data_IF_698032604834
#
_entry.id   IF_698032604834
#
_cell.length_a   1.000
_cell.length_b   1.000
_cell.length_c   1.000
_cell.angle_alpha   90.00
_cell.angle_beta   90.00
_cell.angle_gamma   90.00
#
_symmetry.space_group_name_H-M   'P 1'
#
loop_
_entity.id
_entity.type
_entity.pdbx_description
1 polymer ?
#
# COMPACT_ATOMS: atom_id res chain seq x y z
N UNK A 1 -13.02 7.01 -14.40
CA UNK A 1 -11.96 7.54 -14.30
C UNK A 1 -11.60 5.79 -14.43
N UNK A 2 -10.60 5.39 -14.60
CA UNK A 2 -9.88 3.97 -14.49
C UNK A 2 -9.01 3.33 -13.24
N UNK A 3 -9.74 2.47 -12.88
CA UNK A 3 -8.95 1.64 -11.80
C UNK A 3 -7.33 2.24 -11.57
N UNK A 4 -6.36 1.54 -13.05
CA UNK A 4 -5.52 1.97 -13.27
C UNK A 4 -5.36 3.72 -13.09
N UNK A 5 -6.04 4.37 -13.62
CA UNK A 5 -5.55 5.74 -13.59
C UNK A 5 -5.50 6.33 -12.29
N UNK A 6 -6.21 5.71 -11.18
CA UNK A 6 -6.52 6.11 -9.65
C UNK A 6 -5.06 5.59 -9.28
N UNK A 7 -4.73 4.50 -9.50
CA UNK A 7 -3.68 3.97 -8.62
C UNK A 7 -2.39 4.54 -9.17
N UNK A 8 -2.36 5.24 -10.15
CA UNK A 8 -1.30 5.93 -10.80
C UNK A 8 -1.07 7.06 -10.41
N UNK A 9 -1.85 7.36 -10.34
CA UNK A 9 -2.31 8.72 -9.59
C UNK A 9 -2.07 9.17 -8.07
N UNK A 10 -2.29 7.76 -7.18
CA UNK A 10 -2.23 7.38 -5.85
C UNK A 10 -0.15 7.37 -5.44
N UNK A 11 -0.05 6.34 -6.44
CA UNK A 11 1.35 6.06 -6.70
C UNK A 11 2.07 7.04 -6.87
N UNK A 12 2.13 8.34 -7.99
CA UNK A 12 2.89 9.21 -8.14
C UNK A 12 2.55 10.67 -6.78
N UNK A 13 1.28 10.55 -6.24
CA UNK A 13 0.91 11.19 -4.93
C UNK A 13 2.05 10.73 -3.44
N UNK A 14 2.05 9.45 -3.52
CA UNK A 14 2.53 8.62 -2.72
C UNK A 14 1.24 8.63 -1.41
N UNK A 15 0.40 8.91 -1.89
CA UNK A 15 -1.41 8.10 -1.18
C UNK A 15 -1.35 6.93 -0.70
N UNK A 16 -0.95 6.93 0.60
CA UNK A 16 -0.56 5.25 1.12
C UNK A 16 -1.87 4.66 1.44
N UNK A 17 -2.58 3.92 1.97
CA UNK A 17 -3.91 3.51 2.24
C UNK A 17 -3.91 4.03 3.66
N UNK A 18 -5.05 4.81 4.69
CA UNK A 18 -5.06 5.25 5.65
C UNK A 18 -6.27 3.82 5.87
N UNK A 19 -6.00 3.48 7.37
CA UNK A 19 -6.78 2.67 8.34
C UNK A 19 -6.81 3.04 9.46
N UNK A 20 -8.14 2.89 10.18
CA UNK A 20 -8.21 2.90 11.16
C UNK A 20 -7.98 2.12 12.71
N UNK A 21 -6.73 3.07 13.09
CA UNK A 21 -6.10 2.36 14.08
C UNK A 21 -4.77 2.41 14.17
N UNK A 22 -3.69 3.24 14.84
CA UNK A 22 -2.70 3.27 14.59
C UNK A 22 -1.54 1.95 14.61
N UNK A 23 -1.66 1.14 15.54
CA UNK A 23 -1.69 -0.06 15.60
C UNK A 23 -1.86 -0.82 14.32
N UNK A 24 -2.87 -0.94 13.84
CA UNK A 24 -3.56 -1.61 12.77
C UNK A 24 -2.21 -0.77 11.52
N UNK A 25 -2.36 0.21 11.24
CA UNK A 25 -1.70 0.95 10.32
C UNK A 25 -0.08 0.65 10.56
N UNK A 26 0.27 1.14 11.79
CA UNK A 26 1.91 -0.10 11.76
C UNK A 26 2.15 -1.61 11.39
N UNK A 27 1.08 -2.21 11.97
CA UNK A 27 1.38 -3.30 11.47
C UNK A 27 1.28 -3.93 10.19
N UNK A 28 0.08 -3.27 9.24
CA UNK A 28 0.32 -3.20 7.95
C UNK A 28 1.11 -2.49 6.87
N UNK A 29 1.99 -1.23 7.28
CA UNK A 29 2.72 -1.38 7.11
C UNK A 29 4.01 -1.85 6.89
N UNK A 30 4.54 -2.33 8.53
CA UNK A 30 5.49 -3.45 8.80
C UNK A 30 5.24 -5.12 7.29
N UNK A 31 4.05 -5.34 7.61
CA UNK A 31 3.77 -6.26 6.67
C UNK A 31 3.98 -5.93 5.27
N UNK A 32 3.69 -5.05 4.79
CA UNK A 32 3.79 -4.67 3.49
C UNK A 32 5.15 -4.51 3.34
N UNK A 33 6.29 -4.03 4.25
CA UNK A 33 7.68 -4.13 3.96
C UNK A 33 8.69 -5.96 3.59
N UNK A 34 7.69 -6.28 4.31
CA UNK A 34 8.19 -8.00 4.20
C UNK A 34 7.23 -8.86 3.24
N UNK A 35 6.04 -8.62 3.14
CA UNK A 35 5.57 -9.26 2.23
C UNK A 35 5.07 -8.58 1.00
N UNK A 36 5.72 -7.76 0.29
CA UNK A 36 5.52 -6.99 -0.71
C UNK A 36 4.60 -6.70 -1.30
N UNK A 37 3.54 -5.90 -0.24
CA UNK A 37 2.49 -5.63 -1.05
C UNK A 37 1.53 -6.23 -0.42
N UNK A 38 1.20 -7.06 0.45
CA UNK A 38 0.18 -8.10 1.39
C UNK A 38 -0.95 -6.67 2.05
N UNK A 39 0.16 -5.84 2.72
CA UNK A 39 -0.26 -5.06 3.85
C UNK A 39 -1.32 -4.01 3.25
N UNK A 40 -0.37 -3.76 1.91
CA UNK A 40 -1.33 -3.20 1.10
C UNK A 40 -2.42 -3.15 0.52
N UNK A 41 -2.78 -4.89 0.27
CA UNK A 41 -3.99 -5.71 -0.28
C UNK A 41 -4.58 -5.42 1.11
N UNK A 42 -4.00 -5.86 1.96
CA UNK A 42 -5.29 -5.68 3.55
C UNK A 42 -5.98 -4.14 3.51
N UNK A 43 -4.81 -3.52 3.67
CA UNK A 43 -5.23 -2.11 3.70
C UNK A 43 -6.57 -1.49 2.57
N UNK A 44 -6.40 -2.16 1.34
CA UNK A 44 -7.28 -1.65 0.64
C UNK A 44 -8.63 -2.48 0.44
N UNK A 45 -8.08 -3.73 1.34
CA UNK A 45 -9.97 -4.18 1.49
C UNK A 45 -10.33 -3.77 2.95
N UNK A 46 -9.59 -3.40 3.97
CA UNK A 46 -10.50 -2.76 4.90
C UNK A 46 -10.96 -1.08 5.16
N UNK A 47 -10.48 -0.85 3.73
CA UNK A 47 -11.04 0.61 3.55
C UNK A 47 -11.50 0.73 1.98
N UNK A 48 -12.21 -0.58 1.59
CA UNK A 48 -12.94 -0.80 0.47
C UNK A 48 -12.63 -0.04 -0.98
N UNK A 49 -11.03 0.03 -0.70
CA UNK A 49 -10.25 0.54 -2.46
C UNK A 49 -9.69 -0.35 -2.87
N UNK A 50 -10.05 -0.73 -4.31
CA UNK A 50 -9.86 -1.34 -5.47
C UNK A 50 -8.94 -0.83 -5.57
N UNK A 51 -8.28 0.31 -5.99
CA UNK A 51 -7.28 1.33 -6.27
C UNK A 51 -5.94 0.69 -5.55
N UNK A 52 -6.03 0.47 -4.65
CA UNK A 52 -5.03 0.41 -3.35
C UNK A 52 -4.77 -1.46 -3.06
N UNK A 53 -5.77 -2.19 -3.23
CA UNK A 53 -5.39 -3.22 -3.73
C UNK A 53 -4.67 -3.99 -5.05
N UNK A 54 -5.23 -3.07 -6.15
CA UNK A 54 -4.48 -2.66 -7.32
C UNK A 54 -3.17 -2.82 -7.00
N UNK A 55 -2.75 -1.85 -6.40
CA UNK A 55 -1.15 -1.28 -5.97
C UNK A 55 -0.37 -2.34 -5.14
N UNK A 56 -1.06 -2.99 -4.24
CA UNK A 56 -0.69 -3.74 -3.58
C UNK A 56 -0.27 -5.09 -4.14
N UNK A 57 -1.25 -5.71 -5.57
CA UNK A 57 -1.06 -6.86 -6.38
C UNK A 57 0.14 -6.16 -7.12
N UNK A 58 0.26 -5.03 -7.47
CA UNK A 58 1.32 -4.74 -8.56
C UNK A 58 2.82 -4.97 -8.12
N UNK A 59 2.89 -4.52 -6.38
CA UNK A 59 3.98 -4.87 -5.78
C UNK A 59 4.46 -5.60 -5.64
N UNK A 60 3.24 -6.42 -5.74
CA UNK A 60 3.75 -8.35 -5.49
C UNK A 60 4.00 -9.15 -7.13
N UNK A 61 3.71 -8.50 -7.84
CA UNK A 61 3.62 -9.12 -9.24
C UNK A 61 5.09 -8.52 -10.10
N UNK A 62 5.27 -7.26 -9.60
CA UNK A 62 6.61 -6.69 -10.19
C UNK A 62 8.00 -6.76 -9.41
N UNK A 63 8.43 -7.89 -9.92
CA UNK A 63 9.68 -8.14 -9.11
C UNK A 63 10.84 -7.24 -8.91
N UNK A 64 11.56 -6.99 -7.99
CA UNK A 64 12.73 -6.25 -7.75
C UNK A 64 12.10 -4.50 -7.38
N UNK A 65 11.68 -3.78 -8.58
CA UNK A 65 10.95 -2.37 -8.61
C UNK A 65 9.63 -2.47 -7.57
N UNK A 66 8.49 -3.33 -7.83
CA UNK A 66 7.58 -3.56 -6.69
C UNK A 66 8.06 -3.89 -5.44
N UNK A 67 9.38 -4.27 -4.92
CA UNK A 67 9.48 -4.71 -3.83
C UNK A 67 10.14 -3.74 -2.98
N UNK A 68 11.13 -2.52 -3.78
CA UNK A 68 11.43 -1.11 -3.35
C UNK A 68 9.85 -0.40 -2.69
N UNK A 69 9.02 -0.14 -4.00
CA UNK A 69 8.43 0.39 -3.80
C UNK A 69 7.20 0.18 -2.52
N UNK A 70 7.23 -1.17 -2.15
CA UNK A 70 6.57 -1.92 -1.28
C UNK A 70 6.61 -1.38 0.20
N UNK A 71 8.58 -1.77 -0.07
CA UNK A 71 9.13 -1.00 1.10
C UNK A 71 9.00 0.12 1.77
N UNK A 72 9.21 1.33 0.31
CA UNK A 72 8.97 2.96 0.45
C UNK A 72 7.38 3.24 0.97
N UNK A 73 6.59 2.52 0.73
CA UNK A 73 5.09 2.70 0.74
C UNK A 73 4.71 2.39 2.94
N UNK A 74 5.16 0.76 2.91
CA UNK A 74 5.11 0.64 3.81
C UNK A 74 5.81 1.49 5.29
N UNK A 75 7.07 1.99 4.62
CA UNK A 75 8.01 2.99 5.83
C UNK A 75 6.54 4.21 6.09
N UNK A 76 6.10 4.64 4.89
CA UNK A 76 5.49 5.71 4.77
C UNK A 76 4.07 5.38 5.67
N UNK A 77 3.17 4.29 5.53
CA UNK A 77 2.30 3.75 5.96
C UNK A 77 2.76 4.37 7.82
N UNK A 78 3.52 3.15 8.36
CA UNK A 78 4.02 3.52 9.53
C UNK A 78 4.63 5.12 10.34
N UNK A 79 5.15 5.99 9.31
CA UNK A 79 4.99 7.32 9.33
C UNK A 79 4.15 7.86 9.54
N UNK A 80 3.04 7.85 8.76
CA UNK A 80 1.69 8.05 8.93
C UNK A 80 0.86 8.01 9.93
N UNK A 81 1.00 6.68 10.32
CA UNK A 81 0.05 6.37 11.98
C UNK A 81 0.90 7.42 12.76
N UNK A 82 2.13 8.06 13.02
CA UNK A 82 2.81 8.40 14.05
C UNK A 82 2.10 9.97 14.23
#
# INVERSE_FOLDING_TARGET
MGVFSDALARTKAVDVPHVNGKLLQIALGILNCVFFGVGVIIAGFLTDSVPDMLIGVLQLVIPFVGWVWAVGWGVVMVLNAA
#
